data_IF_115468996135
#
_entry.id   IF_115468996135
#
_cell.length_a   1.000
_cell.length_b   1.000
_cell.length_c   1.000
_cell.angle_alpha   90.00
_cell.angle_beta   90.00
_cell.angle_gamma   90.00
#
_symmetry.space_group_name_H-M   'P 1'
#
loop_
_entity.id
_entity.type
_entity.pdbx_description
1 polymer ?
#
# COMPACT_ATOMS: atom_id res chain seq x y z
N UNK A 1 6.39 -6.14 -12.55
CA UNK A 1 7.63 -5.95 -12.11
C UNK A 1 8.27 -7.32 -12.16
N UNK A 2 9.99 -7.51 -12.10
CA UNK A 2 10.42 -8.51 -12.11
C UNK A 2 11.58 -8.77 -11.14
N UNK A 3 11.57 -10.02 -10.91
CA UNK A 3 12.41 -10.17 -9.38
C UNK A 3 14.08 -10.26 -9.76
N UNK A 4 14.96 -10.00 -10.60
CA UNK A 4 15.83 -10.44 -11.21
C UNK A 4 16.26 -12.07 -11.38
N UNK A 5 15.49 -12.94 -10.70
CA UNK A 5 15.30 -14.68 -10.84
C UNK A 5 14.80 -15.44 -11.43
N UNK A 6 13.31 -15.47 -11.83
CA UNK A 6 12.49 -15.76 -12.41
C UNK A 6 11.90 -14.81 -13.55
N UNK A 7 12.42 -15.58 -14.36
CA UNK A 7 11.35 -14.79 -16.40
C UNK A 7 10.40 -14.81 -16.32
N UNK A 8 9.79 -14.04 -15.46
CA UNK A 8 8.31 -14.28 -15.69
C UNK A 8 7.55 -12.37 -14.77
N UNK A 9 6.58 -12.06 -14.80
CA UNK A 9 6.39 -10.95 -14.17
C UNK A 9 5.49 -10.97 -13.11
N UNK A 10 5.46 -9.91 -12.42
CA UNK A 10 4.52 -9.67 -11.05
C UNK A 10 3.97 -8.46 -10.81
N UNK A 11 2.60 -9.11 -9.77
CA UNK A 11 1.59 -7.75 -10.43
C UNK A 11 1.32 -7.51 -9.32
N UNK A 12 1.29 -5.85 -8.46
CA UNK A 12 0.70 -6.06 -7.60
C UNK A 12 -0.89 -5.29 -7.61
N UNK A 13 -1.54 -5.50 -7.28
CA UNK A 13 -3.17 -5.16 -7.64
C UNK A 13 -3.80 -4.60 -6.34
N UNK A 14 -3.66 -3.11 -6.35
CA UNK A 14 -4.88 -2.33 -5.78
C UNK A 14 -5.55 -2.29 -5.59
N UNK A 15 -6.65 -2.31 -4.73
CA UNK A 15 -8.10 -2.08 -4.59
C UNK A 15 -8.26 -0.96 -3.93
N UNK A 16 -8.65 0.31 -3.90
CA UNK A 16 -8.90 1.26 -3.01
C UNK A 16 -10.63 1.35 -2.59
N UNK A 17 -11.09 1.60 -1.24
CA UNK A 17 -12.54 0.79 -1.17
C UNK A 17 -12.24 2.60 -0.44
N UNK A 18 -13.13 3.44 -0.76
CA UNK A 18 -13.34 4.63 -0.16
C UNK A 18 -14.85 4.36 0.80
N UNK A 19 -15.02 4.65 2.37
CA UNK A 19 -16.16 4.34 3.10
C UNK A 19 -16.25 5.94 3.78
N UNK A 20 -17.47 5.96 4.15
CA UNK A 20 -17.65 7.36 4.97
C UNK A 20 -16.31 7.62 6.25
N UNK A 21 -16.35 6.40 6.82
CA UNK A 21 -14.81 6.97 8.08
C UNK A 21 -13.25 6.35 7.71
N UNK A 22 -13.35 5.79 6.68
CA UNK A 22 -12.23 4.90 6.14
C UNK A 22 -12.01 4.92 5.17
N UNK A 23 -10.82 4.63 4.71
CA UNK A 23 -10.15 4.19 3.31
C UNK A 23 -9.42 3.11 3.33
N UNK A 24 -9.73 2.21 2.70
CA UNK A 24 -8.81 0.69 2.78
C UNK A 24 -8.52 0.27 1.45
N UNK A 25 -6.93 -0.16 1.37
CA UNK A 25 -5.98 0.04 0.12
C UNK A 25 -5.95 -1.24 0.39
N UNK A 26 -6.65 -2.76 -0.62
CA UNK A 26 -6.23 -4.21 -0.40
C UNK A 26 -5.43 -4.51 -1.59
N UNK A 27 -4.64 -4.69 -1.21
CA UNK A 27 -3.26 -6.04 -1.92
C UNK A 27 -3.50 -7.47 -2.20
N UNK A 28 -4.40 -7.52 -1.41
CA UNK A 28 -4.44 -9.31 -1.41
C UNK A 28 -5.04 -10.06 -2.55
N UNK A 29 -5.19 -9.04 -3.43
CA UNK A 29 -4.78 -9.94 -4.84
C UNK A 29 -3.79 -9.49 -5.77
N UNK A 30 -2.73 -9.37 -5.12
CA UNK A 30 -1.35 -9.14 -5.64
C UNK A 30 -0.93 -10.46 -5.48
N UNK A 31 0.14 -10.68 -6.30
CA UNK A 31 0.77 -12.01 -6.50
C UNK A 31 1.40 -12.59 -5.45
N UNK A 32 1.99 -13.82 -5.26
CA UNK A 32 2.84 -14.04 -3.83
C UNK A 32 3.89 -13.44 -3.70
N UNK A 33 4.82 -13.53 -2.80
CA UNK A 33 6.36 -13.49 -2.63
C UNK A 33 7.07 -13.97 -3.88
N UNK A 34 8.06 -13.11 -4.49
CA UNK A 34 8.87 -13.50 -5.02
C UNK A 34 9.99 -13.98 -4.80
N UNK A 35 11.08 -14.82 -5.53
CA UNK A 35 12.25 -15.41 -5.22
C UNK A 35 13.14 -14.55 -4.81
N UNK A 36 13.29 -13.35 -5.80
CA UNK A 36 14.25 -12.48 -5.98
C UNK A 36 13.64 -10.80 -5.19
N UNK A 37 14.62 -9.97 -5.00
CA UNK A 37 14.78 -9.76 -3.86
C UNK A 37 13.29 -8.03 -3.76
N UNK A 38 12.21 -8.48 -4.80
CA UNK A 38 11.30 -6.85 -4.61
C UNK A 38 10.21 -7.64 -3.71
N UNK A 39 10.60 -8.47 -3.04
CA UNK A 39 9.57 -8.09 -1.54
C UNK A 39 9.86 -7.37 -0.94
N UNK A 40 8.97 -7.25 0.34
CA UNK A 40 8.76 -5.89 1.29
C UNK A 40 8.11 -6.44 2.49
N UNK A 41 8.52 -5.84 3.42
CA UNK A 41 7.35 -6.38 4.99
C UNK A 41 6.26 -5.86 4.63
N UNK A 42 5.34 -6.46 5.67
CA UNK A 42 3.97 -5.57 6.03
C UNK A 42 3.98 -4.50 6.15
N UNK A 43 4.79 -4.52 6.99
CA UNK A 43 5.18 -2.69 7.57
C UNK A 43 5.34 -1.62 6.78
N UNK A 44 6.34 -2.21 5.87
CA UNK A 44 6.81 -0.94 5.10
C UNK A 44 5.82 -0.74 3.64
N UNK A 45 5.19 -2.07 3.44
CA UNK A 45 3.88 -1.64 2.47
C UNK A 45 2.83 -1.13 3.22
N UNK A 46 2.44 -1.18 4.30
CA UNK A 46 1.39 -0.14 5.53
C UNK A 46 1.83 1.18 5.17
N UNK A 47 2.93 1.46 5.36
CA UNK A 47 3.37 3.19 5.37
C UNK A 47 3.46 3.50 3.93
N UNK A 48 3.65 3.10 3.53
CA UNK A 48 3.97 3.37 1.67
C UNK A 48 2.47 3.85 1.25
N UNK A 49 1.24 2.56 1.74
CA UNK A 49 -0.36 2.71 1.46
C UNK A 49 -0.47 3.96 2.06
N UNK A 50 -0.57 3.94 2.93
CA UNK A 50 -1.21 5.34 3.59
C UNK A 50 -0.22 6.23 3.35
N UNK A 51 0.96 6.27 3.57
CA UNK A 51 1.64 7.91 3.15
C UNK A 51 0.63 8.17 1.73
N UNK A 52 0.51 7.04 0.54
CA UNK A 52 0.38 7.49 -1.12
C UNK A 52 -1.25 7.77 -0.80
N UNK A 53 -2.11 8.01 -0.06
CA UNK A 53 -3.53 8.19 0.04
C UNK A 53 -3.40 9.66 0.75
N UNK A 54 -2.52 10.10 1.86
CA UNK A 54 -2.21 11.21 2.07
C UNK A 54 -1.64 12.54 1.15
N UNK A 55 -0.59 11.81 0.57
CA UNK A 55 -0.25 12.68 -0.71
C UNK A 55 -1.04 12.56 -2.15
N UNK A 56 -1.85 11.55 -2.20
CA UNK A 56 -2.80 11.81 -2.81
C UNK A 56 -4.03 12.74 -2.76
N UNK A 57 -4.48 12.78 -1.82
CA UNK A 57 -5.33 13.63 -0.87
C UNK A 57 -5.17 15.35 -1.06
N UNK A 58 -3.35 15.72 -1.26
CA UNK A 58 -2.92 16.76 -1.25
C UNK A 58 -2.94 17.28 0.51
N UNK A 59 -2.87 16.53 1.43
CA UNK A 59 -2.65 16.96 2.69
C UNK A 59 -1.89 18.08 3.36
N UNK A 60 -2.20 19.27 2.84
CA UNK A 60 -0.73 20.35 3.27
C UNK A 60 -0.84 20.93 4.86
N UNK A 61 -2.25 21.06 5.38
CA UNK A 61 -2.70 21.90 6.08
C UNK A 61 -3.22 21.50 7.43
N UNK A 62 -2.74 20.27 7.31
CA UNK A 62 -3.05 19.57 8.67
C UNK A 62 -1.63 18.86 9.34
N UNK A 63 -1.89 18.95 10.37
CA UNK A 63 0.24 18.75 11.21
C UNK A 63 0.21 16.93 11.43
N UNK A 64 0.63 16.34 10.67
CA UNK A 64 1.03 15.08 10.15
C UNK A 64 1.25 14.14 11.63
N UNK A 65 0.31 13.62 12.22
CA UNK A 65 0.89 13.27 13.08
C UNK A 65 -0.55 11.35 12.91
N UNK A 66 -0.20 10.25 13.99
CA UNK A 66 -0.81 9.04 14.11
C UNK A 66 -2.26 9.30 13.76
N UNK A 67 -3.03 10.26 14.12
CA UNK A 67 -4.11 10.38 13.88
C UNK A 67 -4.64 10.64 12.39
N UNK A 68 -3.72 11.52 11.14
CA UNK A 68 -4.02 11.37 10.23
C UNK A 68 -3.90 10.16 9.58
N UNK A 69 -3.45 8.88 10.02
CA UNK A 69 -3.30 7.58 9.37
C UNK A 69 -4.04 6.90 9.55
N UNK A 70 -4.86 7.29 10.89
CA UNK A 70 -5.80 6.23 12.02
C UNK A 70 -7.13 6.14 10.84
N UNK A 71 -7.96 6.32 9.75
CA UNK A 71 -8.30 6.21 8.91
C UNK A 71 -8.25 5.05 7.79
N UNK A 72 -6.95 5.22 7.61
CA UNK A 72 -6.23 4.36 6.14
C UNK A 72 -6.08 2.67 6.99
N UNK A 73 -6.45 1.99 6.35
CA UNK A 73 -6.22 0.79 6.63
C UNK A 73 -6.03 0.17 5.38
N UNK A 74 -4.49 -1.14 5.43
CA UNK A 74 -3.69 -1.84 4.20
C UNK A 74 -4.00 -3.16 4.88
N UNK A 75 -4.58 -3.62 3.27
CA UNK A 75 -4.75 -5.25 3.76
C UNK A 75 -3.69 -5.73 2.84
N UNK A 76 -2.86 -6.54 2.75
CA UNK A 76 -1.85 -7.34 2.36
C UNK A 76 -1.78 -8.53 2.48
#
# INVERSE_FOLDING_TARGET
EDDGVVAKPYYFRATVHVRDEDIVVDLSRSDPQALGPINVTYVATAAAGSTAVLQSIGVSDVPLNAGCFKPIKVVA
#
